data_IF_715547911190
#
_entry.id   IF_715547911190
#
_cell.length_a   1.000
_cell.length_b   1.000
_cell.length_c   1.000
_cell.angle_alpha   90.00
_cell.angle_beta   90.00
_cell.angle_gamma   90.00
#
_symmetry.space_group_name_H-M   'P 1'
#
loop_
_entity.id
_entity.type
_entity.pdbx_description
1 polymer ?
#
# COMPACT_ATOMS: atom_id res chain seq x y z
N UNK A 1 -11.77 5.09 -19.45
CA UNK A 1 -10.22 5.46 -18.22
C UNK A 1 -10.30 4.65 -17.40
N UNK A 2 -10.47 5.39 -15.92
CA UNK A 2 -10.41 4.63 -14.55
C UNK A 2 -11.57 3.80 -14.39
N UNK A 3 -13.29 4.11 -14.49
CA UNK A 3 -14.15 2.99 -14.11
C UNK A 3 -13.37 2.09 -15.04
N UNK A 4 -13.14 2.13 -16.39
CA UNK A 4 -12.44 0.62 -16.97
C UNK A 4 -11.44 -0.01 -16.35
N UNK A 5 -10.37 0.99 -15.57
CA UNK A 5 -9.14 -0.15 -14.80
C UNK A 5 -10.34 -0.69 -13.67
N UNK A 6 -10.99 -0.67 -12.72
CA UNK A 6 -11.56 -1.64 -12.09
C UNK A 6 -12.32 -2.52 -12.02
N UNK A 7 -13.10 -2.58 -13.73
CA UNK A 7 -13.30 -3.17 -14.73
C UNK A 7 -12.57 -4.59 -14.80
N UNK A 8 -11.28 -4.24 -15.30
CA UNK A 8 -10.15 -5.08 -15.41
C UNK A 8 -9.53 -5.63 -14.52
N UNK A 9 -9.50 -4.59 -13.51
CA UNK A 9 -8.88 -5.30 -12.27
C UNK A 9 -10.03 -6.21 -11.84
N UNK A 10 -11.55 -6.05 -11.87
CA UNK A 10 -11.91 -7.44 -11.48
C UNK A 10 -12.22 -8.53 -12.24
N UNK A 11 -12.39 -8.43 -13.85
CA UNK A 11 -12.31 -9.27 -14.61
C UNK A 11 -11.25 -10.22 -14.36
N UNK A 12 -9.70 -9.53 -14.01
CA UNK A 12 -8.52 -10.06 -13.74
C UNK A 12 -8.87 -11.13 -12.23
N UNK A 13 -8.79 -10.63 -11.53
CA UNK A 13 -8.91 -11.50 -10.06
C UNK A 13 -10.10 -12.49 -10.35
N UNK A 14 -11.29 -12.08 -10.81
CA UNK A 14 -12.51 -13.09 -11.07
C UNK A 14 -12.07 -14.04 -11.82
N UNK A 15 -11.50 -14.02 -13.12
CA UNK A 15 -10.49 -14.62 -13.79
C UNK A 15 -9.59 -15.88 -13.26
N UNK A 16 -8.98 -15.31 -12.50
CA UNK A 16 -7.86 -16.32 -12.49
C UNK A 16 -8.40 -16.86 -10.72
N UNK A 17 -9.36 -16.74 -10.15
CA UNK A 17 -10.13 -17.19 -9.41
C UNK A 17 -10.50 -18.04 -9.67
N UNK A 18 -11.75 -18.06 -10.72
CA UNK A 18 -12.59 -19.28 -11.61
C UNK A 18 -11.67 -20.38 -11.95
N UNK A 19 -10.14 -20.08 -13.07
CA UNK A 19 -9.46 -21.00 -13.42
C UNK A 19 -8.83 -21.98 -12.09
N UNK A 20 -8.66 -21.59 -10.58
CA UNK A 20 -8.04 -22.00 -9.96
C UNK A 20 -9.38 -23.08 -9.23
N UNK A 21 -10.08 -22.76 -8.92
CA UNK A 21 -11.72 -23.54 -8.83
C UNK A 21 -11.98 -24.48 -9.18
N UNK A 22 -11.93 -24.62 -10.86
CA UNK A 22 -11.72 -24.89 -11.80
C UNK A 22 -10.35 -26.28 -11.84
N UNK A 23 -9.69 -25.94 -11.15
CA UNK A 23 -8.53 -26.96 -10.92
C UNK A 23 -8.69 -28.05 -9.87
N UNK A 24 -9.28 -27.53 -8.56
CA UNK A 24 -8.81 -28.24 -7.32
C UNK A 24 -9.83 -27.71 -6.50
N UNK A 25 -9.98 -28.20 -4.91
CA UNK A 25 -10.82 -27.73 -4.32
C UNK A 25 -10.12 -27.27 -3.22
N UNK A 26 -9.65 -25.81 -3.20
CA UNK A 26 -9.25 -25.60 -1.93
C UNK A 26 -9.90 -24.76 -1.12
N UNK A 27 -9.48 -24.55 -0.04
CA UNK A 27 -10.26 -23.41 0.82
C UNK A 27 -10.98 -21.94 0.58
N UNK A 28 -11.72 -21.50 0.58
CA UNK A 28 -11.86 -20.29 -0.28
C UNK A 28 -10.85 -19.07 0.04
N UNK A 29 -10.16 -18.95 1.38
CA UNK A 29 -9.38 -18.32 1.83
C UNK A 29 -8.03 -18.05 1.30
N UNK A 30 -7.63 -19.70 1.19
CA UNK A 30 -6.65 -20.03 -0.10
C UNK A 30 -6.59 -19.72 -1.44
N UNK A 31 -7.81 -19.89 -2.19
CA UNK A 31 -8.09 -19.95 -3.57
C UNK A 31 -7.95 -18.13 -3.50
N UNK A 32 -8.74 -17.22 -2.71
CA UNK A 32 -9.04 -15.45 -3.23
C UNK A 32 -7.68 -15.11 -2.90
N UNK A 33 -6.68 -15.98 -1.76
CA UNK A 33 -5.08 -15.61 -1.74
C UNK A 33 -4.94 -15.65 -2.64
N UNK A 34 -4.52 -16.87 -3.27
CA UNK A 34 -3.84 -17.46 -4.60
C UNK A 34 -4.56 -16.62 -5.68
N UNK A 35 -5.16 -16.39 -5.91
CA UNK A 35 -6.12 -15.39 -7.09
C UNK A 35 -5.79 -14.09 -6.99
N UNK A 36 -5.73 -13.56 -5.74
CA UNK A 36 -5.04 -12.08 -5.52
C UNK A 36 -3.73 -12.33 -6.21
N UNK A 37 -2.43 -12.68 -5.69
CA UNK A 37 -0.89 -13.00 -5.54
C UNK A 37 -0.74 -13.59 -7.15
N UNK A 38 -1.82 -14.14 -8.03
CA UNK A 38 -1.62 -14.50 -9.06
C UNK A 38 -2.12 -13.26 -10.47
N UNK A 39 -3.02 -12.58 -9.84
CA UNK A 39 -3.59 -11.33 -10.28
C UNK A 39 -2.62 -10.36 -10.46
N UNK A 40 -1.57 -10.17 -9.38
CA UNK A 40 -0.70 -9.02 -9.41
C UNK A 40 0.59 -9.49 -10.12
N UNK A 41 0.82 -10.89 -10.63
CA UNK A 41 2.37 -11.24 -10.92
C UNK A 41 1.58 -11.38 -12.42
N UNK A 42 0.46 -11.57 -12.92
CA UNK A 42 -0.31 -11.79 -14.30
C UNK A 42 -0.08 -10.04 -14.46
N UNK A 43 -0.14 -9.41 -14.15
CA UNK A 43 -0.43 -7.58 -14.58
C UNK A 43 1.06 -7.47 -14.71
N UNK A 44 1.68 -7.51 -13.64
CA UNK A 44 3.37 -7.40 -14.23
C UNK A 44 4.00 -7.56 -15.18
N UNK A 45 4.07 -9.13 -15.17
CA UNK A 45 3.99 -10.33 -16.29
C UNK A 45 3.78 -10.11 -17.71
N UNK A 46 2.69 -9.23 -17.98
CA UNK A 46 1.87 -9.17 -19.19
C UNK A 46 1.98 -7.27 -19.43
N UNK A 47 2.60 -6.48 -18.24
CA UNK A 47 3.40 -5.47 -18.50
C UNK A 47 4.76 -5.25 -19.68
N UNK A 48 4.69 -4.27 -19.92
CA UNK A 48 6.24 -3.93 -20.63
C UNK A 48 7.16 -3.44 -19.71
N UNK A 49 7.08 -3.67 -18.49
CA UNK A 49 7.99 -3.16 -17.51
C UNK A 49 9.30 -3.91 -17.46
N UNK A 50 9.02 -5.17 -18.23
CA UNK A 50 10.08 -6.24 -18.09
C UNK A 50 10.70 -6.36 -16.71
N UNK A 51 9.89 -6.68 -15.86
CA UNK A 51 10.49 -6.98 -14.66
C UNK A 51 10.36 -8.59 -13.75
N UNK A 52 11.11 -9.05 -13.33
CA UNK A 52 10.64 -10.50 -12.76
C UNK A 52 10.46 -10.31 -11.19
N UNK A 53 9.54 -9.44 -11.10
CA UNK A 53 9.18 -9.45 -9.85
C UNK A 53 7.91 -10.15 -9.46
N UNK A 54 8.12 -11.14 -8.31
CA UNK A 54 6.88 -12.01 -7.75
C UNK A 54 6.33 -11.33 -6.57
N UNK A 55 5.02 -11.51 -6.29
CA UNK A 55 4.61 -11.29 -5.43
C UNK A 55 4.60 -12.49 -4.32
N UNK A 56 4.91 -12.11 -3.24
CA UNK A 56 5.26 -13.32 -2.57
C UNK A 56 4.62 -13.04 -0.83
N UNK A 57 4.15 -11.88 -0.15
CA UNK A 57 3.55 -11.44 0.77
C UNK A 57 2.28 -11.37 0.84
N UNK A 58 1.57 -12.45 1.61
CA UNK A 58 0.36 -12.09 1.93
C UNK A 58 -0.60 -11.21 2.42
N UNK A 59 -1.79 -11.25 2.10
CA UNK A 59 -2.71 -10.05 2.60
C UNK A 59 -2.63 -10.24 4.30
N UNK A 60 -2.99 -9.73 5.36
CA UNK A 60 -2.91 -9.68 6.23
C UNK A 60 -3.66 -10.58 7.07
N UNK A 61 -5.43 -10.56 6.92
CA UNK A 61 -6.18 -11.85 7.25
C UNK A 61 -5.68 -12.74 6.68
N UNK A 62 -4.97 -13.44 5.39
CA UNK A 62 -4.45 -14.56 5.51
C UNK A 62 -3.08 -15.27 6.12
N UNK A 63 -2.08 -14.59 6.43
CA UNK A 63 -0.90 -14.41 7.79
C UNK A 63 -2.38 -14.71 9.06
N UNK A 64 -2.96 -13.93 9.16
CA UNK A 64 -3.47 -13.88 10.63
C UNK A 64 -4.12 -15.35 10.85
N UNK A 65 -5.05 -15.73 9.62
CA UNK A 65 -5.53 -17.24 9.73
C UNK A 65 -4.26 -18.34 9.52
N UNK A 66 -3.12 -18.01 9.68
CA UNK A 66 -2.17 -19.47 9.48
C UNK A 66 -1.70 -19.21 7.96
N UNK A 67 -2.34 -19.21 7.11
CA UNK A 67 -1.80 -19.44 5.76
C UNK A 67 -0.28 -19.11 5.55
N UNK A 68 0.30 -20.03 4.67
CA UNK A 68 1.45 -19.77 4.06
C UNK A 68 1.60 -19.89 2.86
N UNK A 69 3.17 -18.69 2.74
CA UNK A 69 2.99 -18.36 1.15
C UNK A 69 3.46 -19.97 0.42
N UNK A 70 4.21 -21.04 1.15
CA UNK A 70 4.51 -21.92 0.52
C UNK A 70 3.48 -22.96 0.29
N UNK A 71 2.19 -22.58 0.83
CA UNK A 71 0.75 -23.53 0.99
C UNK A 71 0.11 -23.10 -0.43
N UNK A 72 0.47 -21.71 -0.99
CA UNK A 72 -0.32 -21.41 -1.83
C UNK A 72 0.73 -20.99 -3.17
N UNK A 73 1.91 -21.39 -3.09
CA UNK A 73 2.34 -21.01 -4.19
C UNK A 73 2.18 -21.65 -5.57
N UNK A 74 2.23 -22.72 -5.33
CA UNK A 74 1.59 -23.98 -6.48
C UNK A 74 0.61 -23.38 -7.24
N UNK A 75 -0.54 -23.33 -6.53
CA UNK A 75 -2.07 -22.62 -6.52
C UNK A 75 -1.87 -21.53 -7.62
N UNK A 76 -0.62 -20.57 -7.36
CA UNK A 76 -0.68 -19.08 -7.97
C UNK A 76 0.08 -19.80 -9.11
N UNK A 77 0.72 -20.60 -9.51
CA UNK A 77 1.33 -20.67 -10.79
C UNK A 77 0.28 -21.64 -11.55
N UNK A 78 -0.36 -22.62 -11.07
CA UNK A 78 -1.18 -23.52 -11.27
C UNK A 78 -2.36 -22.54 -11.99
N UNK A 79 -2.81 -21.56 -11.31
CA UNK A 79 -3.70 -20.44 -12.12
C UNK A 79 -3.08 -19.64 -13.01
N UNK A 80 -2.09 -19.18 -13.26
CA UNK A 80 -1.15 -18.25 -13.82
C UNK A 80 -1.24 -19.10 -15.46
N UNK A 81 -0.75 -20.29 -15.38
CA UNK A 81 -0.24 -21.37 -16.52
C UNK A 81 -1.83 -21.66 -17.26
N UNK A 82 -2.77 -21.44 -16.90
CA UNK A 82 -3.88 -21.83 -17.07
C UNK A 82 -4.65 -20.48 -17.77
N UNK A 83 -4.92 -19.55 -16.94
CA UNK A 83 -5.42 -17.99 -17.57
C UNK A 83 -4.73 -17.50 -18.60
N UNK A 84 -5.92 -17.13 -19.84
CA UNK A 84 -5.52 -16.62 -20.78
C UNK A 84 -6.81 -15.03 -20.88
N UNK A 85 -6.09 -14.11 -19.87
CA UNK A 85 -6.56 -12.57 -19.57
C UNK A 85 -6.15 -11.84 -20.30
N UNK A 86 -7.13 -10.80 -20.59
CA UNK A 86 -6.92 -9.58 -21.62
C UNK A 86 -5.18 -9.02 -21.89
N UNK A 87 -5.08 -9.03 -23.00
CA UNK A 87 -3.89 -8.20 -23.29
C UNK A 87 -3.92 -6.90 -22.90
N UNK A 88 -2.86 -6.53 -21.63
CA UNK A 88 -2.33 -5.25 -21.14
C UNK A 88 -0.98 -4.06 -22.27
N UNK A 89 -1.02 -4.23 -23.22
CA UNK A 89 0.27 -3.93 -24.45
C UNK A 89 -0.26 -2.20 -24.08
N UNK A 90 -1.10 -1.89 -23.44
CA UNK A 90 -1.49 -0.40 -23.70
C UNK A 90 -1.65 0.31 -22.83
N UNK A 91 -1.03 -0.17 -21.28
CA UNK A 91 -1.25 0.37 -20.42
C UNK A 91 -0.03 1.60 -20.10
N UNK A 92 -0.25 2.87 -19.52
CA UNK A 92 0.57 3.93 -19.04
C UNK A 92 1.32 3.06 -17.57
N UNK A 93 2.44 3.41 -17.23
CA UNK A 93 3.04 3.38 -16.18
C UNK A 93 1.48 3.59 -14.91
N UNK A 94 1.05 4.57 -14.83
CA UNK A 94 0.25 5.34 -13.78
C UNK A 94 -1.34 4.30 -13.60
N UNK A 95 -1.00 3.80 -14.82
CA UNK A 95 -2.88 2.95 -14.89
C UNK A 95 -2.00 1.45 -14.58
N UNK A 96 -0.80 1.23 -14.97
CA UNK A 96 -0.22 -0.31 -14.10
C UNK A 96 -0.23 -0.39 -12.73
N UNK A 97 0.37 1.16 -11.98
CA UNK A 97 0.51 1.10 -10.62
C UNK A 97 -0.78 1.18 -10.17
N UNK A 98 -1.87 2.06 -10.50
CA UNK A 98 -3.38 2.00 -10.09
C UNK A 98 -4.25 0.42 -10.05
N UNK A 99 -3.81 0.01 -11.21
CA UNK A 99 -4.26 -1.40 -11.26
C UNK A 99 -3.79 -2.52 -10.28
N UNK A 100 -1.94 -2.59 -9.82
CA UNK A 100 -2.24 -3.49 -8.65
C UNK A 100 -2.96 -2.86 -7.56
N UNK A 101 -2.84 -1.27 -7.33
CA UNK A 101 -3.78 -1.23 -5.98
C UNK A 101 -4.59 -1.76 -5.83
N UNK A 102 -5.52 -1.28 -7.32
CA UNK A 102 -7.05 -2.15 -6.87
C UNK A 102 -6.88 -3.52 -6.88
N UNK A 103 -6.35 -4.58 -7.88
CA UNK A 103 -6.38 -5.94 -7.30
C UNK A 103 -5.78 -6.89 -6.03
N UNK A 104 -5.09 -5.53 -5.55
CA UNK A 104 -5.14 -6.19 -3.56
C UNK A 104 -6.08 -5.50 -3.13
N UNK A 105 -6.63 -4.60 -3.35
CA UNK A 105 -7.90 -4.13 -2.72
C UNK A 105 -9.14 -5.05 -2.79
N UNK A 106 -9.38 -5.36 -4.17
CA UNK A 106 -10.27 -6.81 -4.83
C UNK A 106 -9.42 -8.09 -3.72
N UNK A 107 -8.54 -8.75 -3.91
CA UNK A 107 -8.14 -9.89 -3.35
C UNK A 107 -8.23 -9.83 -1.61
N UNK A 108 -7.84 -8.76 -1.33
CA UNK A 108 -7.77 -8.46 0.16
C UNK A 108 -9.11 -8.85 1.01
N UNK A 109 -10.28 -7.81 0.54
CA UNK A 109 -11.11 -7.18 1.35
C UNK A 109 -12.77 -7.76 0.87
N UNK A 110 -12.78 -9.30 1.13
CA UNK A 110 -13.93 -9.82 0.72
C UNK A 110 -15.03 -9.44 -0.38
N UNK A 111 -15.12 -10.23 -1.07
CA UNK A 111 -16.29 -11.18 -1.80
C UNK A 111 -16.27 -12.45 -1.91
N UNK A 112 -16.87 -13.83 -1.69
CA UNK A 112 -16.71 -14.87 -2.21
C UNK A 112 -17.60 -14.01 -4.21
N UNK A 113 -16.73 -14.76 -4.76
CA UNK A 113 -17.28 -13.91 -5.76
C UNK A 113 -18.26 -14.48 -6.99
N UNK A 114 -19.42 -14.94 -5.65
CA UNK A 114 -20.62 -15.79 -6.08
C UNK A 114 -21.91 -14.44 -5.63
N UNK A 115 -21.21 -13.34 -4.84
CA UNK A 115 -22.28 -12.58 -4.52
C UNK A 115 -21.85 -11.25 -5.06
N UNK A 116 -22.84 -10.71 -6.20
CA UNK A 116 -22.67 -9.12 -6.31
C UNK A 116 -23.99 -8.80 -5.56
N UNK A 117 -24.03 -8.17 -4.57
CA UNK A 117 -24.72 -7.51 -3.82
C UNK A 117 -24.37 -6.76 -2.25
N UNK A 118 -23.43 -5.67 -3.34
CA UNK A 118 -23.85 -4.58 -2.78
C UNK A 118 -23.26 -3.89 -1.12
N UNK A 119 -22.90 -5.08 -0.13
CA UNK A 119 -22.60 -4.95 1.63
C UNK A 119 -21.87 -6.08 1.83
N UNK A 120 -20.50 -5.57 1.77
CA UNK A 120 -19.55 -6.60 2.36
C UNK A 120 -17.92 -6.24 2.84
N UNK A 121 -17.95 -4.91 1.87
CA UNK A 121 -16.76 -3.87 2.73
C UNK A 121 -16.50 -3.60 3.71
N UNK A 122 -16.61 -4.51 5.24
CA UNK A 122 -16.56 -3.81 6.37
C UNK A 122 -15.52 -4.76 7.78
N UNK A 123 -14.97 -5.64 7.49
CA UNK A 123 -14.26 -6.52 8.85
C UNK A 123 -13.03 -5.64 8.65
N UNK A 124 -12.70 -4.60 7.90
CA UNK A 124 -11.29 -3.98 8.07
C UNK A 124 -11.03 -2.76 8.33
N UNK A 125 -12.08 -1.84 8.10
CA UNK A 125 -11.97 -0.79 7.49
C UNK A 125 -11.50 0.09 6.56
N UNK A 126 -10.44 -0.56 5.70
CA UNK A 126 -9.64 -0.44 4.71
C UNK A 126 -10.77 -0.11 3.42
N UNK A 127 -11.03 0.98 2.77
CA UNK A 127 -11.61 1.50 1.79
C UNK A 127 -10.59 2.31 0.98
N UNK A 128 -10.58 1.36 0.17
CA UNK A 128 -9.80 1.88 -1.59
C UNK A 128 -9.79 3.34 -1.38
N UNK A 129 -8.82 4.20 -1.31
CA UNK A 129 -8.96 5.58 -1.41
C UNK A 129 -8.67 5.78 -2.95
N UNK A 130 -9.86 6.50 -3.61
CA UNK A 130 -9.60 6.69 -5.18
C UNK A 130 -8.76 7.65 -5.72
N UNK A 131 -7.74 7.21 -6.59
CA UNK A 131 -6.20 8.12 -6.76
C UNK A 131 -6.72 9.58 -6.99
N UNK A 132 -7.80 10.13 -7.51
CA UNK A 132 -8.37 11.67 -7.58
C UNK A 132 -7.81 11.99 -6.11
N UNK A 133 -8.72 11.60 -5.17
CA UNK A 133 -8.57 12.29 -4.06
C UNK A 133 -7.42 11.91 -3.28
N UNK A 134 -6.47 11.16 -3.37
CA UNK A 134 -5.36 11.28 -3.10
C UNK A 134 -4.51 12.11 -3.40
N UNK A 135 -4.63 12.37 -4.61
CA UNK A 135 -3.73 13.20 -5.69
C UNK A 135 -4.26 14.97 -5.21
N UNK A 136 -5.73 14.74 -4.83
CA UNK A 136 -6.35 16.34 -4.44
C UNK A 136 -5.33 16.41 -3.45
N UNK A 137 -5.49 15.27 -2.16
CA UNK A 137 -5.34 16.11 -0.67
C UNK A 137 -3.17 15.76 -0.79
N UNK A 138 -2.48 15.15 -1.52
CA UNK A 138 -1.34 15.46 -1.68
C UNK A 138 -1.05 16.65 -2.62
N UNK A 139 -1.77 16.69 -3.34
CA UNK A 139 -1.69 18.43 -4.11
C UNK A 139 -1.94 19.90 -3.09
N UNK A 140 -2.76 19.83 -2.11
CA UNK A 140 -3.42 20.34 -0.85
C UNK A 140 -1.99 21.19 -0.31
N UNK A 141 -1.15 19.52 0.46
CA UNK A 141 -0.57 19.39 1.77
C UNK A 141 0.59 19.72 1.03
N UNK A 142 1.63 19.59 -0.15
CA UNK A 142 2.74 19.02 -0.70
C UNK A 142 3.20 19.84 -1.35
N UNK A 143 2.22 21.23 -2.65
CA UNK A 143 2.59 21.40 -3.29
C UNK A 143 2.66 23.06 -2.81
N UNK A 144 2.05 23.35 -2.00
CA UNK A 144 2.35 25.08 -1.51
C UNK A 144 4.22 25.19 -1.08
N UNK A 145 4.85 24.14 -0.60
CA UNK A 145 6.22 23.70 -0.15
C UNK A 145 6.75 23.75 -1.31
N UNK A 146 6.88 22.70 -2.04
CA UNK A 146 7.20 22.20 -3.37
C UNK A 146 7.18 23.91 -4.43
N UNK A 147 6.12 23.98 -4.74
CA UNK A 147 6.01 25.22 -6.18
C UNK A 147 6.71 25.87 -5.39
N UNK A 148 7.19 26.75 -4.27
CA UNK A 148 7.54 27.87 -3.42
C UNK A 148 9.35 27.55 -3.93
N UNK A 149 9.85 26.24 -3.49
CA UNK A 149 10.77 25.85 -3.93
C UNK A 149 11.35 26.05 -5.14
N UNK A 150 11.04 25.18 -5.87
CA UNK A 150 11.01 25.16 -7.21
C UNK A 150 11.47 26.53 -7.60
N UNK A 151 10.24 27.51 -7.38
CA UNK A 151 10.07 28.83 -8.01
C UNK A 151 10.80 29.67 -7.66
N UNK A 152 11.90 29.34 -6.54
CA UNK A 152 12.93 30.05 -6.34
C UNK A 152 14.28 29.84 -6.49
N UNK A 153 14.11 28.36 -7.52
CA UNK A 153 15.69 28.11 -8.08
C UNK A 153 16.23 29.31 -8.79
N UNK A 154 17.53 29.58 -8.83
CA UNK A 154 18.25 30.32 -10.06
C UNK A 154 19.51 30.14 -10.68
N UNK A 155 19.95 30.83 -11.49
CA UNK A 155 21.63 30.44 -12.15
C UNK A 155 22.24 30.80 -11.14
N UNK A 156 22.33 31.15 -9.72
CA UNK A 156 23.56 31.31 -8.95
C UNK A 156 23.19 30.23 -7.67
N UNK A 157 21.76 29.84 -7.51
CA UNK A 157 21.00 28.92 -6.61
C UNK A 157 20.14 28.04 -6.87
N UNK A 158 20.69 27.20 -7.02
CA UNK A 158 20.20 25.34 -7.00
C UNK A 158 19.88 24.87 -6.12
N UNK A 159 20.31 25.08 -4.34
CA UNK A 159 20.22 24.78 -3.39
C UNK A 159 18.40 24.60 -2.71
N UNK A 160 17.49 25.02 -3.10
CA UNK A 160 16.16 24.50 -3.26
C UNK A 160 16.31 23.03 -4.10
N UNK A 161 16.83 22.79 -5.26
CA UNK A 161 15.76 21.37 -5.57
C UNK A 161 17.13 20.68 -4.82
N UNK A 162 18.17 20.85 -3.81
CA UNK A 162 18.19 20.44 -2.93
C UNK A 162 17.35 19.84 -1.48
N UNK A 163 17.03 21.21 -1.21
CA UNK A 163 15.59 20.87 0.04
C UNK A 163 14.52 20.22 -0.53
N UNK A 164 14.17 20.40 -1.60
CA UNK A 164 13.44 19.63 -2.05
C UNK A 164 13.33 18.21 -1.89
N UNK A 165 14.82 17.71 -2.45
CA UNK A 165 15.54 16.24 -2.39
C UNK A 165 15.48 15.78 -0.73
N UNK A 166 15.38 16.86 0.27
CA UNK A 166 15.61 16.36 1.40
C UNK A 166 14.20 16.44 2.76
N UNK A 167 13.14 16.48 2.22
CA UNK A 167 11.72 16.32 2.60
C UNK A 167 11.24 15.54 2.28
N UNK A 168 10.59 14.89 3.66
CA UNK A 168 10.49 13.73 3.98
C UNK A 168 8.65 13.22 4.11
N UNK A 169 8.29 12.01 3.52
CA UNK A 169 6.76 12.29 3.51
C UNK A 169 6.33 10.88 4.03
N UNK A 170 4.85 11.40 5.17
CA UNK A 170 4.71 9.76 5.43
C UNK A 170 3.22 9.62 5.66
N UNK A 171 3.04 8.16 5.32
CA UNK A 171 1.83 7.98 5.66
C UNK A 171 1.57 6.45 6.18
N UNK A 172 1.30 6.95 8.01
CA UNK A 172 1.24 5.61 8.50
C UNK A 172 0.29 4.19 8.40
N UNK A 173 -0.84 4.73 7.82
CA UNK A 173 -1.43 3.46 6.89
C UNK A 173 -1.74 3.49 5.52
N UNK A 174 -0.79 2.98 4.77
CA UNK A 174 -0.36 3.63 3.87
C UNK A 174 -1.02 2.21 2.53
N UNK A 175 -1.61 1.42 2.94
CA UNK A 175 -2.29 0.32 2.13
C UNK A 175 -1.57 -0.18 1.26
N UNK A 176 -1.87 -0.13 0.18
CA UNK A 176 -1.10 0.00 -1.72
C UNK A 176 -0.60 1.43 -2.00
N UNK A 177 -0.23 2.03 -1.40
CA UNK A 177 0.36 3.40 -1.21
C UNK A 177 0.02 4.37 -2.27
N UNK A 178 -1.42 4.67 -2.54
CA UNK A 178 -2.14 5.17 -3.43
C UNK A 178 -1.62 6.76 -2.90
N UNK A 179 -1.55 7.18 -1.60
CA UNK A 179 -1.06 8.32 -1.35
C UNK A 179 0.56 9.16 -1.68
N UNK A 180 1.51 7.55 -1.25
CA UNK A 180 3.20 7.93 -1.50
C UNK A 180 2.96 7.91 -3.19
N UNK A 181 2.66 6.98 -4.10
CA UNK A 181 2.48 6.95 -5.63
C UNK A 181 1.83 8.85 -5.66
N UNK A 182 0.88 9.14 -5.12
CA UNK A 182 0.72 10.39 -5.55
C UNK A 182 1.73 11.32 -5.00
N UNK A 183 2.06 11.30 -3.92
CA UNK A 183 2.94 12.13 -3.23
C UNK A 183 4.28 12.04 -4.06
N UNK A 184 4.85 11.17 -4.31
CA UNK A 184 6.43 10.69 -5.71
C UNK A 184 6.06 12.04 -6.99
N UNK A 185 4.65 11.36 -7.37
CA UNK A 185 4.31 12.60 -8.50
C UNK A 185 4.35 14.02 -8.38
N UNK A 186 4.25 14.17 -7.39
CA UNK A 186 3.75 15.49 -6.84
C UNK A 186 5.31 16.11 -6.93
N UNK A 187 6.44 15.56 -6.35
CA UNK A 187 7.83 15.91 -5.98
C UNK A 187 8.33 15.40 -7.36
N UNK A 188 8.12 14.84 -8.24
CA UNK A 188 8.67 14.68 -9.56
C UNK A 188 8.20 15.59 -10.34
N UNK A 189 6.86 16.25 -10.62
CA UNK A 189 6.56 17.83 -11.16
C UNK A 189 7.33 18.82 -10.82
N UNK A 190 7.60 19.23 -9.47
CA UNK A 190 8.37 19.76 -8.61
C UNK A 190 9.61 20.10 -9.48
N UNK A 191 10.33 19.12 -9.12
CA UNK A 191 11.47 19.01 -9.28
C UNK A 191 11.85 18.89 -10.85
N UNK A 192 11.07 18.39 -11.94
CA UNK A 192 11.32 19.07 -13.08
C UNK A 192 10.96 20.34 -13.78
N UNK A 193 9.81 20.97 -12.91
CA UNK A 193 9.90 22.47 -13.06
C UNK A 193 10.90 23.11 -12.57
N UNK A 194 11.24 22.89 -11.31
CA UNK A 194 12.89 23.95 -10.86
C UNK A 194 14.00 23.31 -11.79
N UNK A 195 14.42 22.37 -12.03
CA UNK A 195 15.64 21.44 -13.63
C UNK A 195 14.96 22.20 -14.28
N UNK A 196 13.74 22.60 -14.89
CA UNK A 196 13.38 23.70 -16.03
C UNK A 196 13.80 24.93 -15.97
N UNK A 197 13.45 25.65 -14.32
CA UNK A 197 13.92 26.81 -14.31
C UNK A 197 15.23 27.40 -14.03
N UNK A 198 15.98 26.20 -13.68
CA UNK A 198 17.72 26.07 -13.48
C UNK A 198 18.34 26.12 -15.07
N UNK A 199 17.95 25.39 -15.76
CA UNK A 199 18.73 25.42 -17.39
C UNK A 199 17.94 26.60 -18.08
N UNK A 200 16.77 27.17 -17.86
CA UNK A 200 16.57 28.56 -18.58
C UNK A 200 17.28 29.71 -18.08
N UNK A 201 17.75 29.66 -16.98
CA UNK A 201 18.59 30.91 -16.12
C UNK A 201 19.95 30.42 -16.68
N UNK A 202 20.44 29.37 -16.87
CA UNK A 202 21.96 29.27 -17.50
C UNK A 202 22.68 28.39 -16.69
N UNK A 203 22.03 27.54 -15.36
CA UNK A 203 22.43 26.35 -15.03
C UNK A 203 23.07 25.22 -16.34
N UNK A 204 23.87 24.82 -15.92
CA UNK A 204 24.57 23.63 -16.90
C UNK A 204 24.33 22.23 -16.53
N UNK A 205 23.69 21.16 -17.60
CA UNK A 205 23.64 19.65 -16.79
C UNK A 205 24.84 18.91 -15.83
N UNK A 206 26.11 19.69 -16.28
CA UNK A 206 26.98 19.18 -15.20
C UNK A 206 27.38 19.64 -14.30
N UNK A 207 26.61 20.67 -13.89
CA UNK A 207 26.35 21.61 -12.35
C UNK A 207 25.35 21.27 -11.73
N UNK A 208 23.95 20.06 -12.37
CA UNK A 208 23.16 19.99 -11.65
C UNK A 208 23.54 17.92 -11.52
N UNK A 209 24.25 17.84 -12.35
CA UNK A 209 24.80 16.43 -12.20
C UNK A 209 25.60 16.20 -10.85
N UNK A 210 26.36 17.17 -10.55
CA UNK A 210 27.76 17.40 -9.73
C UNK A 210 26.84 17.70 -8.47
N UNK A 211 25.72 18.07 -8.63
CA UNK A 211 24.77 18.46 -7.54
C UNK A 211 24.01 17.28 -6.98
N UNK A 212 24.19 16.18 -7.89
CA UNK A 212 23.40 14.66 -7.88
C UNK A 212 21.52 14.61 -7.85
N UNK A 213 21.21 16.12 -8.32
CA UNK A 213 19.65 16.46 -8.36
C UNK A 213 19.32 16.12 -9.85
N UNK A 214 20.15 15.27 -10.52
CA UNK A 214 19.44 14.51 -11.83
C UNK A 214 18.87 13.14 -11.32
N UNK A 215 19.30 12.85 -10.17
CA UNK A 215 18.78 11.35 -9.84
C UNK A 215 17.60 11.31 -9.16
N UNK A 216 17.33 12.70 -9.19
CA UNK A 216 15.79 13.26 -8.43
C UNK A 216 14.64 11.06 -7.80
N UNK A 217 14.11 10.66 -8.76
CA UNK A 217 13.57 9.39 -8.93
C UNK A 217 13.93 8.91 -8.04
N UNK A 218 15.33 8.61 -7.72
CA UNK A 218 15.20 7.19 -6.92
C UNK A 218 15.80 8.05 -5.41
N UNK A 219 16.02 9.25 -5.36
CA UNK A 219 15.96 9.83 -3.79
C UNK A 219 14.79 10.36 -3.36
N UNK A 220 13.84 10.91 -4.38
CA UNK A 220 12.20 11.07 -3.85
C UNK A 220 11.52 9.70 -3.10
N UNK A 221 12.23 8.49 -3.71
CA UNK A 221 11.30 7.04 -3.44
C UNK A 221 11.40 6.71 -2.36
N UNK A 222 13.30 7.20 -1.85
CA UNK A 222 14.09 7.21 -0.64
C UNK A 222 13.45 7.87 0.74
N UNK A 223 12.80 9.14 0.50
CA UNK A 223 12.15 9.85 1.39
C UNK A 223 10.36 9.67 1.62
N UNK A 224 9.99 8.63 0.67
CA UNK A 224 8.05 7.93 0.76
C UNK A 224 8.65 7.15 1.87
N UNK A 225 8.01 7.33 3.57
CA UNK A 225 7.48 6.46 3.77
C UNK A 225 6.40 5.90 4.27
N UNK A 226 6.11 4.59 4.84
CA UNK A 226 5.26 3.78 4.43
C UNK A 226 5.22 3.23 6.08
N UNK A 227 3.74 2.78 6.76
CA UNK A 227 3.52 2.13 7.64
C UNK A 227 1.95 1.65 7.32
N UNK A 228 2.00 -0.01 7.14
CA UNK A 228 1.04 -0.37 7.69
C UNK A 228 1.14 -1.89 8.05
N UNK A 229 -0.15 -2.52 8.45
CA UNK A 229 -0.02 -4.24 8.95
C UNK A 229 -0.68 -5.20 8.08
N UNK A 230 -0.36 -5.03 6.95
CA UNK A 230 -0.80 -5.76 5.70
C UNK A 230 0.90 -5.55 4.68
N UNK A 231 1.57 -6.33 4.80
CA UNK A 231 2.92 -6.93 4.58
C UNK A 231 2.31 -6.80 2.87
N UNK A 232 1.56 -7.65 1.81
CA UNK A 232 1.07 -7.53 0.87
C UNK A 232 0.55 -6.00 0.25
N UNK A 233 0.65 -5.25 1.04
CA UNK A 233 -0.03 -3.63 0.62
C UNK A 233 1.50 -3.45 0.53
N UNK A 234 1.75 -3.33 1.18
CA UNK A 234 3.70 -2.75 1.41
C UNK A 234 4.56 -3.25 -0.15
N UNK A 235 4.24 -4.37 0.04
CA UNK A 235 5.00 -4.82 -1.00
C UNK A 235 4.31 -4.61 -2.82
N UNK A 236 3.32 -4.00 -2.58
CA UNK A 236 2.43 -3.78 -3.88
C UNK A 236 2.45 -2.35 -3.74
N UNK A 237 3.30 -1.52 -2.46
CA UNK A 237 3.87 -0.06 -2.53
C UNK A 237 4.75 0.15 -2.76
N UNK A 238 5.91 -1.20 -2.80
CA UNK A 238 7.18 -1.08 -2.87
C UNK A 238 7.50 -1.25 -4.73
N UNK A 239 7.03 -2.02 -5.07
CA UNK A 239 6.79 -2.45 -6.33
C UNK A 239 6.22 -1.10 -7.32
N UNK A 240 5.25 -0.43 -6.81
CA UNK A 240 4.88 0.93 -7.31
C UNK A 240 5.79 1.70 -7.45
N UNK A 241 6.41 1.99 -6.55
CA UNK A 241 7.12 2.84 -6.48
C UNK A 241 8.79 2.62 -6.87
N UNK A 242 9.10 1.08 -7.20
CA UNK A 242 10.17 0.93 -8.13
C UNK A 242 9.82 1.24 -9.72
N UNK A 243 8.55 1.15 -10.01
CA UNK A 243 8.53 1.17 -11.54
C UNK A 243 8.22 2.59 -11.73
N UNK A 244 7.75 3.33 -10.77
CA UNK A 244 7.88 5.24 -11.07
C UNK A 244 9.30 5.82 -11.15
N UNK A 245 10.01 5.03 -10.29
CA UNK A 245 11.27 5.50 -9.98
C UNK A 245 12.43 5.24 -11.20
N UNK A 246 12.05 4.24 -11.91
CA UNK A 246 12.71 2.97 -13.00
C UNK A 246 13.74 2.79 -12.17
N UNK A 247 13.80 2.64 -10.87
CA UNK A 247 14.61 1.73 -10.04
C UNK A 247 15.09 0.35 -10.67
N UNK A 248 16.06 0.01 -10.85
CA UNK A 248 16.56 -1.84 -10.58
C UNK A 248 17.20 -1.68 -9.41
N UNK A 249 17.20 -1.39 -8.15
CA UNK A 249 17.51 -1.41 -6.93
C UNK A 249 16.89 -1.76 -5.86
N UNK A 250 17.44 -2.35 -4.85
CA UNK A 250 16.57 -3.41 -3.76
C UNK A 250 15.26 -3.07 -3.47
N UNK A 251 15.06 -4.01 -3.13
CA UNK A 251 13.31 -3.13 -2.29
C UNK A 251 13.63 -2.62 -1.15
N UNK A 252 12.97 -1.57 -0.73
CA UNK A 252 12.93 -0.43 0.40
C UNK A 252 11.80 -1.13 1.45
N UNK A 253 10.84 -2.01 0.99
CA UNK A 253 10.56 -2.97 2.37
C UNK A 253 11.59 -3.21 3.37
N UNK A 254 11.05 -2.99 4.57
CA UNK A 254 11.66 -3.16 5.95
C UNK A 254 12.46 -1.86 6.15
N UNK A 255 12.80 -0.86 4.80
CA UNK A 255 13.55 0.06 5.09
C UNK A 255 12.60 1.76 5.13
N UNK A 256 12.29 2.10 4.40
CA UNK A 256 11.40 3.33 4.35
C UNK A 256 9.95 2.92 4.48
N UNK A 257 9.37 1.38 3.90
CA UNK A 257 8.16 0.92 4.29
C UNK A 257 8.01 0.38 5.13
N UNK A 258 7.45 -0.25 5.97
CA UNK A 258 7.55 -1.19 7.41
C UNK A 258 5.86 -1.35 7.81
N UNK A 259 6.24 -2.90 8.42
CA UNK A 259 4.96 -3.60 8.73
C UNK A 259 4.86 -3.19 9.75
N UNK A 260 3.61 -2.95 10.46
CA UNK A 260 3.85 -2.38 11.59
C UNK A 260 1.97 -1.66 11.95
N UNK A 261 1.45 -1.65 13.64
CA UNK A 261 0.45 -1.42 14.01
C UNK A 261 0.71 -0.07 14.41
N UNK A 262 1.02 1.44 13.88
CA UNK A 262 1.28 2.68 13.92
C UNK A 262 0.47 3.45 15.24
N UNK A 263 0.01 3.07 15.66
CA UNK A 263 -0.52 3.36 16.63
C UNK A 263 -0.76 2.81 18.08
N UNK A 264 0.10 1.33 17.98
CA UNK A 264 0.72 0.42 19.24
C UNK A 264 2.40 0.84 19.75
N UNK A 265 2.25 0.82 20.72
CA UNK A 265 3.64 0.90 21.16
C UNK A 265 3.32 -0.04 22.34
N UNK A 266 4.48 -0.70 22.70
CA UNK A 266 4.36 -1.58 23.91
C UNK A 266 5.74 -0.62 24.79
N UNK A 267 6.30 0.24 24.16
CA UNK A 267 7.57 0.79 24.78
C UNK A 267 7.09 2.26 25.07
N UNK A 268 5.80 2.65 25.04
CA UNK A 268 5.13 4.23 25.30
C UNK A 268 6.17 5.30 24.96
N UNK A 269 5.29 6.10 25.31
CA UNK A 269 6.01 7.72 25.08
C UNK A 269 7.37 7.76 25.32
N UNK A 270 8.47 7.89 24.52
CA UNK A 270 10.00 8.00 25.07
C UNK A 270 10.21 6.76 25.43
N UNK A 271 10.02 5.33 25.45
CA UNK A 271 10.74 4.44 25.82
C UNK A 271 10.29 4.09 27.29
N UNK A 272 9.91 5.38 28.34
CA UNK A 272 9.60 5.55 29.84
C UNK A 272 8.23 4.56 30.63
N UNK A 273 7.69 3.86 29.37
CA UNK A 273 6.57 3.50 30.69
C UNK A 273 6.02 1.86 28.97
N UNK A 274 5.90 0.62 29.82
CA UNK A 274 5.62 -1.11 29.32
C UNK A 274 3.96 -0.99 29.15
N UNK A 275 3.59 -0.30 27.89
CA UNK A 275 2.21 -0.99 27.71
C UNK A 275 1.61 -2.17 27.27
N UNK A 276 2.46 -3.30 27.16
CA UNK A 276 2.50 -4.33 27.04
C UNK A 276 1.30 -5.16 27.77
N UNK A 277 1.13 -4.93 28.84
CA UNK A 277 0.06 -5.36 29.62
C UNK A 277 -1.34 -4.66 29.54
N UNK A 278 -1.60 -3.93 28.69
CA UNK A 278 -3.09 -3.53 28.10
C UNK A 278 -3.65 -4.47 26.95
N UNK A 279 -2.60 -5.70 26.44
CA UNK A 279 -3.07 -6.00 25.62
C UNK A 279 -2.97 -7.69 25.94
N UNK A 280 -4.34 -8.56 25.86
CA UNK A 280 -4.06 -10.52 26.32
C UNK A 280 -2.98 -10.99 25.37
N UNK A 281 -2.86 -10.40 24.10
CA UNK A 281 -1.97 -10.83 23.18
C UNK A 281 -0.95 -9.87 22.53
N UNK A 282 -0.03 -9.67 22.99
CA UNK A 282 0.99 -8.77 22.04
C UNK A 282 1.52 -9.05 20.63
N UNK A 283 1.37 -10.42 20.46
CA UNK A 283 2.47 -10.88 19.15
C UNK A 283 1.35 -10.81 17.96
N UNK A 284 0.06 -10.91 18.11
CA UNK A 284 -0.88 -10.41 17.07
C UNK A 284 -1.63 -8.84 16.80
N UNK A 285 -0.59 -8.00 17.20
CA UNK A 285 -0.42 -6.20 17.60
C UNK A 285 0.00 -5.95 16.62
N UNK A 286 1.14 -6.71 16.06
CA UNK A 286 2.76 -5.70 15.38
C UNK A 286 2.92 -4.77 15.45
N UNK A 287 3.30 -4.58 16.92
CA UNK A 287 3.26 -3.17 17.84
C UNK A 287 4.54 -2.30 16.79
N UNK A 288 4.63 -0.53 16.70
CA UNK A 288 5.36 -0.15 15.91
C UNK A 288 6.32 0.58 16.93
N UNK A 289 7.35 0.63 17.02
CA UNK A 289 7.83 1.43 17.67
C UNK A 289 9.00 2.38 16.82
N UNK A 290 8.08 3.72 16.45
CA UNK A 290 8.64 4.61 16.05
C UNK A 290 9.89 5.39 16.04
N UNK A 291 10.30 5.12 17.81
CA UNK A 291 11.73 5.68 17.53
C UNK A 291 12.79 4.61 17.14
N UNK A 292 12.73 3.51 17.06
CA UNK A 292 13.53 1.96 17.17
C UNK A 292 13.09 1.95 15.19
N UNK A 293 12.13 2.03 14.93
CA UNK A 293 11.89 2.25 13.88
C UNK A 293 12.17 2.90 12.65
N UNK A 294 12.51 4.31 12.68
CA UNK A 294 12.50 5.40 11.69
C UNK A 294 13.75 6.53 12.61
N UNK A 295 14.75 5.45 13.46
CA UNK A 295 15.72 6.27 13.94
C UNK A 295 16.45 7.91 13.56
N UNK A 296 16.55 7.83 11.91
CA UNK A 296 17.29 8.83 11.43
C UNK A 296 16.56 9.75 11.38
N UNK A 297 15.14 9.60 10.77
CA UNK A 297 14.06 10.47 10.25
C UNK A 297 14.03 11.09 11.66
N UNK A 298 13.72 10.69 12.99
CA UNK A 298 13.59 11.11 14.01
C UNK A 298 14.42 12.23 14.75
N UNK A 299 15.74 11.58 14.49
CA UNK A 299 17.23 12.56 15.00
C UNK A 299 17.12 13.43 13.89
N UNK A 300 16.70 13.09 13.08
CA UNK A 300 16.68 14.89 11.90
C UNK A 300 15.34 15.41 11.84
N UNK A 301 14.68 15.59 12.98
CA UNK A 301 13.46 16.19 13.56
C UNK A 301 11.98 15.89 12.85
N UNK A 302 12.13 14.59 12.33
CA UNK A 302 10.93 14.07 12.03
C UNK A 302 10.53 14.05 10.33
N UNK A 303 9.45 13.88 9.81
CA UNK A 303 8.65 14.06 8.76
C UNK A 303 8.19 15.26 8.59
N UNK A 304 8.59 16.31 7.26
CA UNK A 304 8.10 17.00 6.64
C UNK A 304 6.45 17.74 6.29
N UNK A 305 5.86 16.22 6.13
CA UNK A 305 4.84 15.83 5.54
C UNK A 305 3.69 14.72 5.76
N UNK A 306 2.72 14.43 6.50
CA UNK A 306 2.11 13.40 6.62
C UNK A 306 0.39 13.81 6.05
N UNK A 307 0.54 12.42 5.05
CA UNK A 307 -1.07 12.38 4.19
C UNK A 307 -1.23 10.85 4.45
N UNK A 308 -2.79 10.83 4.41
CA UNK A 308 -3.12 9.23 4.70
C UNK A 308 -4.71 9.88 4.64
N UNK A 309 -5.22 8.23 4.28
CA UNK A 309 -6.58 8.16 4.79
C UNK A 309 -6.56 6.72 5.56
N UNK A 310 -6.68 7.25 7.06
CA UNK A 310 -6.78 5.94 8.16
C UNK A 310 -8.35 5.32 7.94
N UNK A 311 -7.78 3.97 8.98
CA UNK A 311 -8.68 3.39 8.79
C UNK A 311 -9.83 4.08 9.50
N UNK A 312 -11.18 3.25 9.60
CA UNK A 312 -12.66 4.15 10.54
C UNK A 312 -12.87 2.97 11.07
N UNK A 313 -12.84 2.73 11.90
CA UNK A 313 -13.34 1.88 12.70
C UNK A 313 -14.97 2.37 13.55
N UNK A 314 -15.86 1.45 13.84
CA UNK A 314 -16.73 1.91 14.60
C UNK A 314 -16.67 1.45 16.03
N UNK A 315 -16.12 2.57 16.95
CA UNK A 315 -15.93 2.28 18.38
C UNK A 315 -16.68 1.48 19.31
N UNK A 316 -18.14 0.84 18.41
CA UNK A 316 -19.28 0.06 19.06
C UNK A 316 -19.93 -1.46 18.60
N UNK A 317 -19.47 -2.29 19.89
CA UNK A 317 -20.17 -3.16 19.32
C UNK A 317 -20.93 -3.45 18.62
N UNK A 318 -21.11 -4.04 17.58
CA UNK A 318 -22.63 -4.17 17.03
C UNK A 318 -23.35 -5.47 16.50
N UNK A 319 -24.29 -5.61 16.72
CA UNK A 319 -24.46 -7.17 17.21
C UNK A 319 -25.43 -7.24 15.25
N UNK A 320 -25.71 -6.97 14.57
CA UNK A 320 -26.02 -6.85 13.28
C UNK A 320 -24.70 -7.03 12.20
N UNK A 321 -23.70 -6.51 13.12
CA UNK A 321 -22.74 -6.96 11.90
C UNK A 321 -21.93 -8.41 12.77
N UNK A 322 -21.67 -8.53 13.59
CA UNK A 322 -21.67 -9.82 14.25
C UNK A 322 -22.64 -11.43 13.25
N UNK A 323 -23.52 -10.62 13.45
CA UNK A 323 -25.08 -11.60 12.94
C UNK A 323 -24.52 -11.83 11.27
N UNK A 324 -24.43 -10.51 10.67
CA UNK A 324 -24.13 -10.79 9.19
C UNK A 324 -22.90 -11.66 8.89
N UNK A 325 -21.94 -11.77 9.60
CA UNK A 325 -20.26 -11.83 9.45
C UNK A 325 -20.59 -13.69 9.69
N UNK A 326 -21.50 -14.22 10.37
CA UNK A 326 -22.03 -15.76 10.25
C UNK A 326 -22.79 -15.71 9.78
N UNK A 327 -24.02 -15.03 9.09
CA UNK A 327 -24.22 -15.85 8.04
C UNK A 327 -23.95 -15.75 6.77
N UNK A 328 -22.96 -14.37 6.47
CA UNK A 328 -22.23 -15.44 5.18
C UNK A 328 -20.89 -16.32 5.55
N UNK A 329 -20.26 -16.56 6.51
CA UNK A 329 -19.43 -17.38 6.23
C UNK A 329 -20.24 -19.26 6.99
N UNK A 330 -21.49 -19.16 6.52
CA UNK A 330 -22.28 -19.90 6.60
C UNK A 330 -23.13 -20.57 8.01
N UNK A 331 -22.95 -20.11 9.36
CA UNK A 331 -22.39 -20.35 10.17
C UNK A 331 -23.82 -19.81 11.12
N UNK A 332 -25.40 -20.45 11.24
CA UNK A 332 -26.37 -20.31 11.32
C UNK A 332 -27.24 -20.50 12.41
N UNK A 333 -26.42 -21.12 13.69
CA UNK A 333 -26.33 -20.75 14.62
C UNK A 333 -25.68 -19.86 15.62
N UNK A 334 -26.10 -19.36 16.14
CA UNK A 334 -26.05 -17.91 16.66
C UNK A 334 -25.80 -17.72 18.39
N UNK A 335 -24.67 -17.87 18.80
CA UNK A 335 -24.76 -17.89 20.48
C UNK A 335 -24.73 -16.21 20.99
N UNK A 336 -24.85 -16.03 22.03
CA UNK A 336 -25.02 -15.09 22.63
C UNK A 336 -23.60 -15.20 23.71
N UNK A 337 -23.17 -15.95 23.94
CA UNK A 337 -21.67 -16.37 24.55
C UNK A 337 -20.73 -15.91 23.75
N UNK A 338 -20.74 -16.15 22.44
CA UNK A 338 -19.86 -15.92 21.48
C UNK A 338 -19.97 -13.96 21.03
N UNK A 339 -20.96 -13.52 21.25
CA UNK A 339 -20.83 -12.25 20.90
C UNK A 339 -20.15 -11.60 22.24
N UNK A 340 -20.43 -12.05 23.18
CA UNK A 340 -19.84 -11.40 24.59
C UNK A 340 -18.24 -11.46 24.18
N UNK A 341 -17.93 -12.63 24.44
CA UNK A 341 -16.05 -12.83 23.41
C UNK A 341 -16.19 -11.76 22.44
N UNK A 342 -16.88 -11.47 21.52
CA UNK A 342 -16.45 -10.73 20.23
C UNK A 342 -16.64 -9.58 20.71
N UNK A 343 -17.42 -8.75 21.81
CA UNK A 343 -17.26 -7.28 22.35
C UNK A 343 -16.03 -7.33 23.43
N UNK A 344 -15.27 -8.34 24.07
CA UNK A 344 -14.41 -8.12 24.67
C UNK A 344 -12.95 -8.20 23.66
N UNK A 345 -13.04 -9.23 22.57
CA UNK A 345 -12.00 -8.52 21.35
C UNK A 345 -11.72 -7.81 21.02
N UNK A 346 -13.40 -7.08 20.70
CA UNK A 346 -13.38 -5.78 20.28
C UNK A 346 -12.71 -4.44 21.33
N UNK A 347 -12.81 -4.46 22.36
CA UNK A 347 -12.11 -4.03 23.87
C UNK A 347 -10.82 -3.57 23.74
N UNK A 348 -10.23 -5.01 23.10
CA UNK A 348 -8.49 -5.14 23.08
C UNK A 348 -7.78 -4.33 21.49
N UNK A 349 -9.13 -4.89 20.67
CA UNK A 349 -8.70 -3.96 19.33
C UNK A 349 -8.45 -2.85 19.41
N UNK A 350 -9.42 -2.24 20.29
CA UNK A 350 -9.28 -0.63 20.88
C UNK A 350 -7.77 -0.16 21.19
#
# INVERSE_FOLDING_TARGET
MKQELREIAWSIVTGLHNEIVSASSFSNLETTEAARLASLSYVISASRSNTDKKFSQLSFEAERLGISYNTISDIVQTGLDSYKGPLLYDFELSDLVSLLGLIHSIGSYHLPLQHDQGTSQRPLGAYYTPQRIAEYIVSLTLTPTLDRLAGSVSNTDISALEEILSLRTLDPACGPGVFLVSAMNTFVKAMEYGIRLARESGVTDETLEEAGVLNYLQIIRRNLYGVDVDAGALEVTDISLGLLSKSTDDSFFGSSLKQGNSLISLKGLNSKQSHGHYFSNTATRIPFEWPDEFVEVLRSGGFDFVVMNPPYERLKPNLAEFLRERIITGNRKIDLEEFNVYKEQLKEDL
#
